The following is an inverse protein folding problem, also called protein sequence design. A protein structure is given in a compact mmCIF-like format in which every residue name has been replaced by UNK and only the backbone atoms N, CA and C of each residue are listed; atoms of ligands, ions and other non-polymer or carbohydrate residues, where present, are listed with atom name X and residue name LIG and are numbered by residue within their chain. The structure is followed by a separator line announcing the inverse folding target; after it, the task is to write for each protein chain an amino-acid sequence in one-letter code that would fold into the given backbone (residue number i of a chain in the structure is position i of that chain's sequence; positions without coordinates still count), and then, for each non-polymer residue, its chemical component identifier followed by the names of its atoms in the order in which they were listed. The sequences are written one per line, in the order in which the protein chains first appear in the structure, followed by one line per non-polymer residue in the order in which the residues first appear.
data_IF_642179027919
#
_entry.id   IF_642179027919
#
_cell.length_a   1.000
_cell.length_b   1.000
_cell.length_c   1.000
_cell.angle_alpha   90.00
_cell.angle_beta   90.00
_cell.angle_gamma   90.00
#
_symmetry.space_group_name_H-M   'P 1'
#
loop_
_entity.id
_entity.type
_entity.pdbx_description
1 polymer ?
#
# COMPACT_ATOMS: atom_id res chain seq x y z
N UNK A 1 15.73 4.56 -13.18
CA UNK A 1 15.47 4.05 -12.07
C UNK A 1 16.69 4.05 -11.22
N UNK A 2 17.71 4.50 -11.63
CA UNK A 2 18.46 4.17 -10.26
C UNK A 2 18.42 5.79 -9.25
N UNK A 3 17.56 6.60 -9.28
CA UNK A 3 17.43 7.89 -8.12
C UNK A 3 16.48 7.34 -7.09
N UNK A 4 15.88 6.72 -6.79
CA UNK A 4 15.42 6.04 -5.55
C UNK A 4 15.59 5.34 -4.58
N UNK A 5 16.66 4.62 -5.08
CA UNK A 5 17.38 3.85 -3.99
C UNK A 5 18.12 4.53 -2.91
N UNK A 6 18.87 5.56 -3.19
CA UNK A 6 19.59 7.04 -2.43
C UNK A 6 18.62 7.36 -1.39
N UNK A 7 17.48 7.96 -1.84
CA UNK A 7 16.15 8.53 -0.58
C UNK A 7 15.46 7.30 0.16
N UNK A 8 15.50 6.35 -0.30
CA UNK A 8 14.92 5.29 0.97
C UNK A 8 16.25 4.79 1.45
N UNK A 9 17.45 4.64 1.60
CA UNK A 9 18.29 4.77 1.95
C UNK A 9 18.92 5.66 3.65
N UNK A 10 18.64 6.88 2.64
CA UNK A 10 19.04 8.57 3.61
C UNK A 10 17.19 8.38 4.58
N UNK A 11 16.58 7.55 4.76
CA UNK A 11 15.22 7.64 5.80
C UNK A 11 15.82 6.88 6.84
N UNK A 12 16.60 4.95 6.50
CA UNK A 12 17.30 3.97 7.60
C UNK A 12 18.12 5.00 8.42
N UNK A 13 18.98 6.09 8.05
CA UNK A 13 20.00 6.53 8.99
C UNK A 13 19.14 7.04 9.97
N UNK A 14 18.09 8.32 10.13
CA UNK A 14 17.37 8.95 11.17
C UNK A 14 16.76 7.81 12.08
N UNK A 15 16.23 6.90 11.80
CA UNK A 15 15.44 6.29 12.24
C UNK A 15 16.43 5.37 13.06
N UNK A 16 17.68 4.53 12.80
CA UNK A 16 18.33 4.25 13.64
C UNK A 16 18.71 4.92 14.68
N UNK A 17 19.58 6.09 14.66
CA UNK A 17 19.93 7.51 15.56
C UNK A 17 18.76 7.37 16.53
N UNK A 18 17.23 7.25 16.01
CA UNK A 18 16.13 7.55 17.08
C UNK A 18 16.23 6.04 17.97
N UNK A 19 16.83 4.96 17.51
CA UNK A 19 16.30 4.00 17.73
C UNK A 19 17.51 3.47 18.95
N UNK A 20 18.70 4.02 18.42
CA UNK A 20 20.34 4.09 19.77
C UNK A 20 20.13 4.75 20.68
N UNK A 21 19.23 5.96 20.37
CA UNK A 21 19.35 7.24 21.62
C UNK A 21 17.83 7.04 22.42
N UNK A 22 17.11 5.86 22.03
CA UNK A 22 16.35 5.81 22.96
C UNK A 22 16.52 4.58 24.24
N UNK A 23 17.47 3.56 23.66
CA UNK A 23 18.62 2.33 23.99
C UNK A 23 19.56 2.98 25.11
N UNK A 24 19.89 3.87 25.17
CA UNK A 24 21.00 4.86 25.70
C UNK A 24 20.56 5.84 26.95
N UNK A 25 19.13 5.63 26.88
CA UNK A 25 18.30 6.74 28.02
C UNK A 25 17.96 5.59 29.00
N UNK A 26 17.63 4.14 28.39
CA UNK A 26 16.97 3.41 29.35
C UNK A 26 17.80 2.48 30.63
N UNK A 27 19.12 3.42 30.88
CA UNK A 27 20.05 2.34 31.70
C UNK A 27 20.71 3.20 32.67
N UNK A 28 20.22 4.76 32.69
CA UNK A 28 20.10 5.33 34.22
C UNK A 28 19.13 5.34 35.25
N UNK A 29 19.23 3.90 35.96
CA UNK A 29 18.28 4.11 37.31
C UNK A 29 19.83 4.00 38.24
N UNK A 30 19.44 5.36 38.96
CA UNK A 30 20.64 5.08 40.23
C UNK A 30 20.67 4.43 41.44
N UNK A 31 21.47 3.20 41.54
CA UNK A 31 21.19 2.62 42.20
C UNK A 31 21.57 2.78 43.63
N UNK A 32 19.92 2.90 44.29
CA UNK A 32 20.56 2.97 45.98
C UNK A 32 20.89 2.34 46.64
N UNK A 33 22.00 2.07 47.03
CA UNK A 33 22.90 1.04 47.96
C UNK A 33 22.47 1.75 49.58
N UNK A 34 21.51 0.13 50.56
CA UNK A 34 20.70 0.46 51.34
C UNK A 34 22.32 0.66 52.17
N UNK A 35 22.39 1.56 52.93
CA UNK A 35 23.35 1.88 54.24
C UNK A 35 22.80 0.09 55.09
N UNK A 36 23.16 -0.58 55.68
CA UNK A 36 22.74 -1.43 56.82
C UNK A 36 23.64 -1.02 57.98
N UNK A 37 23.04 -0.32 58.94
CA UNK A 37 23.41 0.27 60.18
C UNK A 37 23.52 -1.00 60.89
N UNK A 38 24.29 -1.66 61.38
CA UNK A 38 24.45 -2.94 62.23
C UNK A 38 24.40 -2.14 63.50
N UNK A 39 23.37 -2.47 64.05
CA UNK A 39 23.07 -2.10 65.56
C UNK A 39 23.79 -2.64 66.74
N UNK A 40 25.19 -2.99 66.96
CA UNK A 40 25.67 -4.05 67.62
C UNK A 40 25.21 -3.26 69.00
N UNK A 41 24.21 -3.91 69.72
CA UNK A 41 23.98 -4.40 71.02
C UNK A 41 24.83 -5.59 71.41
N UNK A 42 26.04 -5.49 71.65
CA UNK A 42 27.09 -6.12 72.63
C UNK A 42 25.86 -6.18 73.82
N UNK A 43 25.37 -7.36 74.18
CA UNK A 43 24.64 -7.09 75.86
C UNK A 43 26.06 -7.75 76.46
N UNK A 44 26.66 -6.77 77.47
CA UNK A 44 27.59 -6.57 78.41
C UNK A 44 26.61 -7.26 79.46
N UNK A 45 27.24 -9.04 79.28
CA UNK A 45 26.72 -9.97 81.02
C UNK A 45 27.94 -9.39 82.04
N UNK A 46 26.64 -8.37 82.46
CA UNK A 46 27.40 -8.26 84.20
C UNK A 46 26.68 -8.97 84.94
N UNK A 47 27.63 -10.09 85.71
CA UNK A 47 27.97 -10.82 86.52
C UNK A 47 26.91 -10.24 87.72
N UNK A 48 25.31 -10.26 87.72
CA UNK A 48 24.51 -9.41 89.32
C UNK A 48 24.87 -10.74 90.14
N UNK A 49 25.79 -10.77 91.03
CA UNK A 49 25.77 -11.99 92.01
C UNK A 49 24.16 -12.38 92.38
N UNK A 50 23.94 -13.28 92.17
CA UNK A 50 22.48 -13.91 92.31
C UNK A 50 22.27 -13.99 93.56
N UNK A 51 21.37 -13.20 94.00
CA UNK A 51 21.07 -13.29 95.87
C UNK A 51 19.92 -14.24 95.82
N UNK A 52 20.34 -15.62 96.65
CA UNK A 52 19.01 -16.65 96.77
C UNK A 52 18.37 -16.51 97.10
N UNK A 53 17.17 -16.53 96.22
CA UNK A 53 15.96 -16.17 96.41
C UNK A 53 15.40 -17.51 95.52
N UNK A 54 15.72 -18.57 95.34
CA UNK A 54 15.26 -19.61 94.53
C UNK A 54 13.85 -20.27 95.46
N UNK A 55 14.17 -20.00 96.58
CA UNK A 55 12.78 -20.66 97.49
C UNK A 55 11.92 -20.09 98.02
N UNK A 56 12.07 -18.56 98.07
CA UNK A 56 10.90 -17.96 98.34
C UNK A 56 9.34 -18.17 97.57
N UNK A 57 8.67 -18.79 98.23
CA UNK A 57 7.23 -18.71 97.86
C UNK A 57 6.47 -17.70 97.10
N UNK A 58 6.67 -16.36 97.41
CA UNK A 58 6.15 -15.24 96.50
C UNK A 58 7.22 -15.54 95.56
N UNK A 59 8.61 -15.53 95.12
CA UNK A 59 9.38 -15.27 93.76
C UNK A 59 9.01 -16.48 92.93
N UNK A 60 8.75 -18.01 93.26
CA UNK A 60 8.27 -19.38 92.64
C UNK A 60 6.83 -18.90 91.78
N UNK A 61 5.97 -18.09 92.90
CA UNK A 61 4.89 -17.73 92.31
C UNK A 61 4.69 -17.08 91.24
N UNK A 62 5.79 -15.82 90.92
CA UNK A 62 5.59 -15.29 90.49
C UNK A 62 6.16 -15.27 88.65
N UNK A 63 7.55 -16.19 88.89
CA UNK A 63 8.15 -17.43 87.79
C UNK A 63 7.02 -18.35 87.28
N UNK A 64 6.72 -19.05 87.88
CA UNK A 64 5.23 -19.66 87.47
C UNK A 64 4.54 -18.86 86.37
N UNK A 65 4.19 -17.79 87.11
CA UNK A 65 2.91 -17.08 85.92
C UNK A 65 3.82 -16.43 84.82
N UNK A 66 5.13 -16.07 84.90
CA UNK A 66 5.48 -15.79 83.71
C UNK A 66 6.17 -17.09 83.05
N UNK A 67 6.84 -17.66 83.29
CA UNK A 67 6.77 -19.34 82.34
C UNK A 67 5.47 -19.47 81.62
N UNK A 68 4.38 -19.21 82.45
CA UNK A 68 2.66 -19.56 81.77
C UNK A 68 2.42 -18.66 80.78
N UNK A 69 2.59 -17.28 81.54
CA UNK A 69 2.67 -15.80 80.03
C UNK A 69 3.02 -16.43 79.10
N UNK A 70 4.31 -16.55 78.65
CA UNK A 70 5.59 -16.53 78.47
C UNK A 70 5.27 -17.38 76.96
N UNK A 71 5.24 -19.02 77.39
CA UNK A 71 4.55 -20.34 76.99
C UNK A 71 3.28 -19.57 76.24
N UNK A 72 2.17 -18.78 76.53
CA UNK A 72 0.91 -18.84 75.91
C UNK A 72 1.69 -17.73 74.94
N UNK A 73 2.24 -16.78 75.28
CA UNK A 73 2.81 -15.46 74.05
C UNK A 73 3.08 -16.09 73.05
N UNK A 74 4.30 -17.29 73.47
CA UNK A 74 5.23 -18.35 71.82
C UNK A 74 4.16 -19.31 71.19
N UNK A 75 3.23 -19.55 71.87
CA UNK A 75 2.03 -20.41 71.34
C UNK A 75 1.20 -19.41 70.08
N UNK A 76 0.78 -18.59 70.51
CA UNK A 76 0.25 -17.30 69.83
C UNK A 76 1.23 -16.40 68.41
N UNK A 77 2.28 -16.60 68.79
CA UNK A 77 3.20 -16.06 68.01
C UNK A 77 3.46 -17.02 66.74
N UNK A 78 4.09 -18.55 67.24
CA UNK A 78 3.64 -19.70 66.31
C UNK A 78 2.64 -19.62 65.27
N UNK A 79 1.24 -19.46 65.89
CA UNK A 79 -0.10 -19.47 65.35
C UNK A 79 -0.15 -18.67 63.90
N UNK A 80 0.22 -17.29 64.87
CA UNK A 80 0.07 -16.24 63.62
C UNK A 80 1.35 -16.26 62.49
N UNK A 81 2.24 -16.67 63.06
CA UNK A 81 3.59 -17.26 62.01
C UNK A 81 3.15 -18.28 61.16
N UNK A 82 2.47 -19.42 61.33
CA UNK A 82 1.79 -20.58 60.84
C UNK A 82 0.70 -19.91 59.89
N UNK A 83 -0.29 -18.49 60.25
CA UNK A 83 -1.22 -18.14 59.53
C UNK A 83 -0.32 -17.06 58.26
N UNK A 84 0.52 -16.47 58.34
CA UNK A 84 1.19 -15.60 58.01
C UNK A 84 2.24 -16.14 56.79
N UNK A 85 2.34 -17.49 56.86
CA UNK A 85 3.24 -18.31 56.05
C UNK A 85 2.42 -18.66 54.75
N UNK A 86 0.76 -19.46 55.01
CA UNK A 86 0.48 -19.86 54.73
C UNK A 86 -0.33 -19.02 53.73
N UNK A 87 -0.78 -17.83 54.28
CA UNK A 87 -1.13 -16.62 53.55
C UNK A 87 0.19 -16.65 52.38
N UNK A 88 1.00 -16.00 52.59
CA UNK A 88 1.65 -16.06 51.46
C UNK A 88 2.41 -17.06 50.51
N UNK A 89 2.15 -17.96 51.18
CA UNK A 89 2.33 -19.16 49.95
C UNK A 89 0.64 -19.29 49.17
N UNK A 90 -0.44 -19.35 49.42
CA UNK A 90 -1.18 -19.23 48.72
C UNK A 90 -1.04 -17.72 47.68
N UNK A 91 -1.23 -16.57 48.18
CA UNK A 91 -0.97 -15.67 46.96
C UNK A 91 0.54 -16.13 45.85
N UNK A 92 1.65 -16.83 46.65
CA UNK A 92 2.14 -17.19 45.57
C UNK A 92 2.02 -17.92 44.36
N UNK A 93 1.49 -19.07 44.78
CA UNK A 93 0.23 -20.42 44.50
C UNK A 93 -0.39 -19.46 43.23
N UNK A 94 -0.90 -18.48 43.77
CA UNK A 94 -2.31 -17.52 42.73
C UNK A 94 -1.56 -16.78 41.72
N UNK A 95 -0.27 -16.37 42.16
CA UNK A 95 0.46 -15.22 41.37
C UNK A 95 0.75 -16.59 40.36
N UNK A 96 1.53 -17.58 40.58
CA UNK A 96 2.32 -18.49 39.70
C UNK A 96 1.21 -18.93 38.39
N UNK A 97 -0.22 -19.25 38.90
CA UNK A 97 -1.14 -19.70 38.18
C UNK A 97 -1.73 -18.80 37.24
N UNK A 98 -1.78 -17.45 37.63
CA UNK A 98 -2.15 -16.16 36.75
C UNK A 98 -0.86 -15.76 35.59
N UNK A 99 0.40 -15.78 36.42
CA UNK A 99 1.71 -15.84 35.01
C UNK A 99 1.44 -17.04 34.28
N UNK A 100 1.08 -18.39 34.74
CA UNK A 100 1.10 -19.61 33.81
C UNK A 100 -0.09 -19.41 32.74
N UNK A 101 -1.22 -19.09 33.17
CA UNK A 101 -2.54 -18.63 32.12
C UNK A 101 -2.28 -17.37 31.06
N UNK A 102 -1.27 -16.55 31.48
CA UNK A 102 -0.72 -15.28 30.68
C UNK A 102 -0.06 -16.01 29.55
N UNK A 103 0.56 -16.45 30.21
CA UNK A 103 1.51 -17.38 29.27
C UNK A 103 1.01 -18.12 28.38
N UNK A 104 -0.09 -18.75 28.65
CA UNK A 104 -0.63 -19.80 27.82
C UNK A 104 -1.37 -19.25 26.25
N UNK A 105 -2.29 -18.02 27.11
CA UNK A 105 -2.80 -16.88 26.06
C UNK A 105 -2.06 -16.40 25.12
N UNK A 106 -1.29 -16.00 25.99
CA UNK A 106 0.32 -15.36 24.55
C UNK A 106 0.56 -15.82 23.33
N UNK A 107 0.96 -17.58 23.95
CA UNK A 107 1.46 -18.41 23.14
C UNK A 107 0.60 -18.83 22.07
N UNK A 108 -0.66 -18.97 22.08
CA UNK A 108 -2.06 -19.20 21.39
C UNK A 108 -2.47 -17.78 20.60
N UNK A 109 -2.23 -16.80 21.09
CA UNK A 109 -2.58 -15.76 20.22
C UNK A 109 -0.99 -15.83 19.17
N UNK A 110 -0.20 -16.00 19.46
CA UNK A 110 1.18 -15.53 18.68
C UNK A 110 1.16 -17.12 17.58
N UNK A 111 0.56 -18.37 17.58
CA UNK A 111 0.39 -19.40 16.78
C UNK A 111 -0.70 -19.17 15.96
N UNK A 112 -1.81 -18.92 16.39
CA UNK A 112 -2.66 -18.46 15.62
C UNK A 112 -2.43 -16.99 14.74
N UNK A 113 -1.40 -16.25 14.86
CA UNK A 113 -1.02 -15.63 13.95
C UNK A 113 -0.33 -15.92 13.17
N UNK A 114 0.54 -16.65 13.25
CA UNK A 114 1.79 -17.50 12.64
C UNK A 114 1.10 -18.61 11.43
N UNK A 115 0.36 -18.91 11.83
CA UNK A 115 -0.37 -19.94 11.10
C UNK A 115 -1.34 -19.37 10.07
N UNK A 116 -1.79 -18.09 10.37
CA UNK A 116 -2.79 -17.12 9.94
C UNK A 116 -1.86 -16.37 8.23
N UNK A 117 -0.36 -15.99 9.08
CA UNK A 117 0.88 -15.33 7.98
C UNK A 117 1.23 -16.41 7.13
N UNK A 118 0.95 -17.74 7.79
CA UNK A 118 1.79 -18.74 6.35
C UNK A 118 0.51 -18.88 5.76
N UNK A 119 -0.29 -18.93 5.79
CA UNK A 119 -1.47 -19.32 5.14
C UNK A 119 -1.65 -18.26 4.26
N UNK A 120 -1.40 -17.23 4.30
CA UNK A 120 -1.47 -15.95 3.76
C UNK A 120 -0.26 -15.45 3.11
N UNK A 121 0.67 -15.90 3.31
CA UNK A 121 2.33 -15.81 2.45
C UNK A 121 1.87 -16.62 1.32
N UNK A 122 1.68 -18.47 1.60
CA UNK A 122 1.59 -19.47 0.45
C UNK A 122 0.40 -19.18 -0.49
N UNK A 123 -0.36 -18.31 -0.23
CA UNK A 123 -1.43 -17.84 -1.17
C UNK A 123 -0.91 -16.81 -1.89
N UNK A 124 -0.10 -16.49 -1.26
CA UNK A 124 0.36 -14.83 -2.31
C UNK A 124 2.21 -14.96 -3.05
N UNK A 125 2.69 -16.07 -1.99
CA UNK A 125 3.93 -17.01 -2.84
C UNK A 125 4.17 -17.61 -3.95
N UNK A 126 3.00 -18.33 -4.53
CA UNK A 126 2.97 -19.78 -5.22
C UNK A 126 2.08 -19.90 -6.27
N UNK A 127 0.48 -19.67 -5.98
CA UNK A 127 -0.47 -19.63 -7.39
C UNK A 127 -0.82 -18.73 -7.75
N UNK A 128 -0.89 -17.38 -7.21
CA UNK A 128 -1.53 -16.78 -8.17
C UNK A 128 -1.17 -15.38 -9.24
N UNK A 129 0.37 -15.20 -9.28
CA UNK A 129 1.17 -14.58 -10.20
C UNK A 129 1.18 -15.26 -11.58
N UNK A 130 0.65 -16.11 -12.04
CA UNK A 130 0.34 -16.50 -13.47
C UNK A 130 -0.88 -15.82 -14.35
N UNK A 131 -2.07 -15.89 -13.06
CA UNK A 131 -3.83 -15.57 -13.55
C UNK A 131 -3.41 -13.96 -13.43
N UNK A 132 -3.05 -13.81 -12.25
CA UNK A 132 -3.42 -11.95 -11.88
C UNK A 132 -2.35 -11.27 -13.37
N UNK A 133 -1.29 -11.87 -13.76
CA UNK A 133 -0.35 -11.09 -14.65
C UNK A 133 -1.58 -11.33 -16.46
N UNK A 134 -1.67 -12.29 -16.17
CA UNK A 134 -2.74 -13.00 -17.75
C UNK A 134 -3.82 -12.05 -17.50
N UNK A 135 -4.58 -12.29 -16.52
CA UNK A 135 -5.90 -11.23 -16.91
C UNK A 135 -5.59 -9.69 -16.77
N UNK A 136 -4.38 -9.05 -16.08
CA UNK A 136 -4.09 -7.68 -16.38
C UNK A 136 -3.98 -7.56 -17.75
N UNK A 137 -2.99 -8.40 -18.26
CA UNK A 137 -2.78 -8.06 -19.73
C UNK A 137 -3.47 -7.97 -20.67
N UNK A 138 -4.82 -9.26 -20.42
CA UNK A 138 -5.53 -9.29 -21.59
C UNK A 138 -6.57 -8.12 -21.89
N UNK A 139 -7.08 -7.47 -20.44
CA UNK A 139 -7.52 -6.13 -20.58
C UNK A 139 -7.24 -4.96 -21.11
N UNK A 140 -5.81 -4.90 -19.99
CA UNK A 140 -5.14 -3.77 -21.58
C UNK A 140 -5.12 -4.13 -23.05
N UNK A 141 -4.81 -5.02 -23.04
CA UNK A 141 -4.36 -4.97 -24.55
C UNK A 141 -5.87 -4.80 -25.56
N UNK A 142 -7.36 -5.55 -25.17
CA UNK A 142 -8.39 -4.99 -25.29
C UNK A 142 -8.99 -3.74 -24.95
N UNK A 143 -8.46 -3.00 -24.27
CA UNK A 143 -8.54 -1.61 -23.89
C UNK A 143 -8.19 -0.87 -25.37
N UNK A 144 -6.75 -1.45 -24.94
CA UNK A 144 -5.56 -0.23 -26.10
C UNK A 144 -6.36 -0.48 -27.32
N UNK A 145 -6.68 -1.45 -27.92
CA UNK A 145 -7.60 -1.65 -29.19
C UNK A 145 -8.64 -0.53 -29.14
N UNK A 146 -9.60 -0.94 -28.14
CA UNK A 146 -10.83 0.04 -28.35
C UNK A 146 -10.69 1.44 -28.35
N UNK A 147 -9.63 2.04 -27.22
CA UNK A 147 -9.29 3.39 -27.58
C UNK A 147 -8.96 3.80 -28.95
N UNK A 148 -7.67 2.87 -29.35
CA UNK A 148 -7.56 3.74 -30.68
C UNK A 148 -8.43 3.41 -32.30
N UNK A 149 -8.89 2.12 -32.14
CA UNK A 149 -10.80 2.20 -32.80
C UNK A 149 -11.19 3.44 -32.87
N UNK A 150 -11.76 3.77 -31.58
CA UNK A 150 -13.07 4.97 -31.20
C UNK A 150 -11.89 6.42 -31.51
N UNK A 151 -10.44 6.66 -31.37
CA UNK A 151 -9.95 7.86 -31.75
C UNK A 151 -9.63 8.13 -33.34
N UNK A 152 -9.92 6.66 -33.91
CA UNK A 152 -9.45 6.78 -35.41
C UNK A 152 -11.14 6.88 -35.91
N UNK A 153 -12.17 6.89 -35.40
CA UNK A 153 -13.57 7.18 -35.85
C UNK A 153 -13.55 8.05 -35.84
N UNK A 154 -13.25 8.54 -34.55
CA UNK A 154 -13.34 10.80 -34.52
C UNK A 154 -12.59 11.20 -35.52
N UNK A 155 -11.44 10.87 -35.66
CA UNK A 155 -10.28 11.13 -37.00
C UNK A 155 -11.59 11.16 -38.14
N UNK A 156 -12.03 10.49 -38.35
CA UNK A 156 -12.66 10.08 -39.94
C UNK A 156 -13.97 11.14 -40.03
N UNK A 157 -14.64 10.91 -38.80
CA UNK A 157 -15.87 12.17 -38.87
C UNK A 157 -15.00 13.40 -38.82
N UNK A 158 -14.14 14.23 -37.73
CA UNK A 158 -13.68 15.38 -38.19
C UNK A 158 -13.05 15.45 -39.53
N UNK A 159 -11.97 14.42 -40.45
CA UNK A 159 -11.51 14.72 -41.76
C UNK A 159 -12.43 15.16 -42.59
N UNK A 160 -13.41 14.20 -42.37
CA UNK A 160 -14.55 14.15 -43.75
C UNK A 160 -15.58 15.29 -43.54
N UNK A 161 -15.85 16.08 -42.10
CA UNK A 161 -16.63 17.08 -41.96
C UNK A 161 -15.77 18.49 -42.60
N UNK A 162 -14.55 18.44 -42.66
CA UNK A 162 -13.25 19.09 -42.72
C UNK A 162 -13.19 20.11 -44.32
N UNK A 163 -13.24 18.33 -44.77
CA UNK A 163 -13.00 18.15 -46.58
C UNK A 163 -14.28 18.48 -47.44
N UNK A 164 -15.89 18.66 -46.69
CA UNK A 164 -16.71 18.56 -46.83
C UNK A 164 -16.55 20.09 -47.13
N UNK A 165 -16.83 21.27 -45.80
CA UNK A 165 -16.64 22.67 -45.62
C UNK A 165 -15.79 23.02 -46.95
N UNK A 166 -14.80 22.53 -47.04
CA UNK A 166 -13.40 23.42 -47.96
C UNK A 166 -14.30 22.96 -49.85
N UNK A 167 -14.74 21.82 -49.75
CA UNK A 167 -15.23 21.62 -51.30
C UNK A 167 -16.43 22.16 -51.37
N UNK A 168 -17.31 22.95 -50.51
CA UNK A 168 -19.08 23.29 -50.76
C UNK A 168 -19.10 24.01 -51.72
N UNK A 169 -18.02 24.98 -51.99
CA UNK A 169 -18.11 26.01 -53.11
C UNK A 169 -17.82 25.30 -54.21
N UNK A 170 -16.70 24.17 -54.72
CA UNK A 170 -16.70 23.64 -55.33
C UNK A 170 -18.53 23.04 -56.38
N UNK A 171 -18.79 22.13 -54.85
CA UNK A 171 -19.86 21.65 -55.08
C UNK A 171 -20.66 22.42 -55.27
N UNK A 172 -21.34 23.52 -55.37
CA UNK A 172 -22.14 23.98 -55.84
C UNK A 172 -22.07 24.50 -57.37
N UNK A 173 -20.99 24.13 -57.78
CA UNK A 173 -20.63 24.68 -59.03
C UNK A 173 -21.35 23.41 -59.81
N UNK A 174 -20.49 22.52 -59.51
CA UNK A 174 -21.55 20.99 -59.59
C UNK A 174 -22.69 20.29 -59.76
N UNK A 175 -23.81 21.20 -58.99
CA UNK A 175 -25.03 20.91 -58.47
C UNK A 175 -25.68 21.49 -59.81
N UNK A 176 -25.63 21.70 -60.72
CA UNK A 176 -26.14 22.41 -62.08
C UNK A 176 -25.54 21.09 -63.05
N UNK A 177 -24.91 20.12 -62.76
CA UNK A 177 -24.90 19.61 -63.61
C UNK A 177 -25.31 17.67 -63.03
N UNK A 178 -26.12 18.18 -61.55
CA UNK A 178 -26.47 16.94 -60.69
C UNK A 178 -25.49 16.13 -60.38
N UNK A 179 -24.41 16.65 -60.00
CA UNK A 179 -22.96 15.93 -59.24
C UNK A 179 -23.20 16.24 -58.10
N UNK A 180 -23.41 15.32 -56.89
CA UNK A 180 -23.22 15.44 -55.66
C UNK A 180 -21.54 15.24 -55.28
N UNK A 181 -20.56 15.68 -54.97
CA UNK A 181 -19.46 15.82 -54.94
C UNK A 181 -19.21 15.56 -53.22
N UNK A 182 -20.30 16.30 -52.69
CA UNK A 182 -20.13 15.89 -51.00
C UNK A 182 -20.23 14.02 -50.54
N UNK A 183 -21.93 13.89 -51.71
CA UNK A 183 -21.76 12.35 -51.47
C UNK A 183 -20.68 10.90 -52.24
N UNK A 184 -19.81 11.73 -52.54
CA UNK A 184 -18.61 10.70 -52.81
C UNK A 184 -17.15 10.96 -51.81
N UNK A 185 -17.36 11.98 -51.04
CA UNK A 185 -16.35 12.36 -49.64
C UNK A 185 -16.87 11.30 -48.92
N UNK A 186 -16.32 9.95 -48.60
CA UNK A 186 -16.16 8.93 -47.66
C UNK A 186 -14.94 8.87 -46.69
N UNK A 187 -15.43 8.10 -45.68
CA UNK A 187 -13.54 7.25 -44.93
C UNK A 187 -12.27 7.07 -46.02
N UNK A 188 -12.75 6.34 -46.83
CA UNK A 188 -11.91 5.78 -47.67
C UNK A 188 -11.29 6.76 -48.55
N UNK A 189 -12.29 7.95 -49.29
CA UNK A 189 -12.01 8.38 -50.15
C UNK A 189 -11.14 9.88 -49.71
N UNK A 190 -11.57 10.40 -48.41
CA UNK A 190 -11.51 12.09 -48.51
C UNK A 190 -9.76 12.36 -47.42
N UNK A 191 -8.84 11.11 -47.31
CA UNK A 191 -7.25 10.83 -47.58
C UNK A 191 -6.64 10.68 -48.77
N UNK A 192 -7.22 10.66 -49.90
CA UNK A 192 -7.07 10.14 -51.43
C UNK A 192 -7.33 11.42 -52.27
N UNK A 193 -6.79 12.44 -52.38
CA UNK A 193 -6.98 13.50 -53.46
C UNK A 193 -7.52 12.66 -54.71
N UNK A 194 -5.69 12.04 -55.48
CA UNK A 194 -6.28 11.31 -56.55
C UNK A 194 -7.54 10.61 -57.02
N UNK A 195 -7.79 9.48 -55.89
CA UNK A 195 -8.91 8.72 -56.13
C UNK A 195 -10.56 9.84 -55.89
N UNK A 196 -10.05 10.91 -55.52
CA UNK A 196 -11.33 12.07 -55.20
C UNK A 196 -11.37 12.75 -56.44
N UNK A 197 -10.30 13.29 -57.10
CA UNK A 197 -10.14 13.97 -58.39
C UNK A 197 -10.79 13.17 -59.76
N UNK A 198 -10.07 11.67 -59.53
CA UNK A 198 -10.78 10.75 -60.40
C UNK A 198 -11.91 10.20 -60.57
N UNK A 199 -12.33 10.48 -59.26
CA UNK A 199 -14.08 9.83 -59.53
C UNK A 199 -15.35 11.37 -59.93
N UNK A 200 -14.62 12.76 -59.71
CA UNK A 200 -15.37 13.64 -59.67
C UNK A 200 -14.91 14.04 -61.72
N UNK A 201 -14.06 13.37 -61.82
CA UNK A 201 -13.89 13.56 -63.59
C UNK A 201 -14.37 12.67 -64.25
N UNK A 202 -14.84 11.40 -63.83
CA UNK A 202 -15.34 10.21 -64.42
C UNK A 202 -17.04 10.29 -64.28
N UNK A 203 -17.31 10.99 -63.38
CA UNK A 203 -18.80 11.51 -63.39
C UNK A 203 -19.15 12.74 -64.04
N UNK A 204 -18.34 13.62 -63.97
CA UNK A 204 -18.21 14.81 -64.90
C UNK A 204 -18.13 14.59 -66.44
N UNK A 205 -17.53 12.93 -66.94
CA UNK A 205 -17.56 12.67 -68.19
C UNK A 205 -18.79 12.15 -68.57
N UNK A 206 -19.17 11.32 -67.64
CA UNK A 206 -20.76 10.75 -68.12
C UNK A 206 -21.78 11.38 -68.16
N UNK A 207 -21.78 12.66 -67.70
CA UNK A 207 -22.89 13.73 -67.49
C UNK A 207 -22.42 14.66 -68.93
N UNK A 208 -21.46 15.04 -69.12
CA UNK A 208 -20.73 16.03 -70.14
C UNK A 208 -21.03 15.00 -71.30
N UNK A 209 -20.92 13.92 -72.15
CA UNK A 209 -20.49 13.48 -72.89
C UNK A 209 -20.23 13.99 -74.49
N UNK A 210 -20.67 13.37 -76.00
CA UNK A 210 -19.76 13.65 -76.69
C UNK A 210 -19.94 15.40 -77.26
N UNK A 211 -20.89 15.74 -76.87
CA UNK A 211 -20.96 16.91 -77.18
C UNK A 211 -20.92 18.23 -75.98
N UNK A 212 -19.80 18.41 -75.85
CA UNK A 212 -18.44 19.41 -75.41
C UNK A 212 -19.36 20.59 -75.53
N UNK A 213 -20.47 21.13 -76.64
CA UNK A 213 -20.25 22.73 -77.15
C UNK A 213 -21.73 22.49 -76.97
N UNK A 214 -23.05 21.87 -76.49
CA UNK A 214 -23.99 22.67 -76.21
C UNK A 214 -24.71 22.20 -74.75
N UNK A 215 -24.24 21.54 -73.84
CA UNK A 215 -24.50 21.63 -72.37
C UNK A 215 -24.29 22.27 -71.20
N UNK A 216 -24.84 23.25 -70.65
CA UNK A 216 -23.89 24.11 -69.65
C UNK A 216 -22.68 24.60 -69.16
N UNK A 217 -22.61 25.81 -69.01
CA UNK A 217 -21.33 26.48 -68.85
C UNK A 217 -19.71 25.48 -68.04
N UNK A 218 -20.61 24.10 -67.14
CA UNK A 218 -19.52 23.99 -66.61
C UNK A 218 -18.75 22.76 -67.48
N UNK A 219 -19.69 21.98 -68.68
CA UNK A 219 -19.28 21.22 -69.14
C UNK A 219 -18.27 22.02 -70.49
N UNK A 220 -18.74 22.91 -70.66
CA UNK A 220 -17.76 24.56 -71.68
C UNK A 220 -16.61 24.78 -70.92
N UNK A 221 -16.68 24.61 -69.05
CA UNK A 221 -15.37 25.18 -69.04
C UNK A 221 -14.49 23.94 -68.51
N UNK A 222 -14.83 22.87 -68.60
CA UNK A 222 -13.95 21.75 -68.51
C UNK A 222 -13.54 21.54 -70.23
N UNK A 223 -14.13 21.81 -71.30
CA UNK A 223 -13.42 21.53 -72.40
C UNK A 223 -12.69 22.21 -73.13
N UNK A 224 -12.57 23.62 -72.90
CA UNK A 224 -11.27 24.21 -73.32
C UNK A 224 -10.23 24.14 -72.47
N UNK A 225 -10.55 23.68 -71.40
CA UNK A 225 -9.25 23.72 -70.75
C UNK A 225 -8.84 21.90 -70.19
N UNK A 226 -8.16 21.57 -71.04
CA UNK A 226 -7.93 19.59 -70.76
C UNK A 226 -6.72 19.32 -69.97
N UNK A 227 -7.22 20.49 -68.45
CA UNK A 227 -6.27 20.12 -67.16
C UNK A 227 -7.25 20.15 -66.00
N UNK A 228 -7.60 19.23 -65.74
CA UNK A 228 -8.14 18.55 -64.17
C UNK A 228 -7.06 19.53 -63.26
N UNK A 229 -6.55 20.43 -63.53
CA UNK A 229 -6.05 21.70 -62.45
C UNK A 229 -6.39 22.25 -61.79
N UNK A 230 -7.42 23.05 -62.17
CA UNK A 230 -7.88 24.32 -61.05
C UNK A 230 -8.71 23.83 -60.05
N UNK A 231 -9.80 22.60 -60.25
CA UNK A 231 -10.40 21.75 -59.30
C UNK A 231 -9.49 21.02 -58.35
N UNK A 232 -8.58 20.11 -58.87
CA UNK A 232 -7.62 19.37 -58.41
C UNK A 232 -6.93 19.91 -57.54
N UNK A 233 -6.43 21.23 -57.56
CA UNK A 233 -5.68 21.77 -56.74
C UNK A 233 -6.49 22.50 -55.29
N UNK A 234 -7.40 22.32 -55.55
CA UNK A 234 -8.45 22.71 -54.38
C UNK A 234 -8.95 21.52 -53.76
N UNK A 235 -9.21 20.10 -54.26
CA UNK A 235 -9.45 19.18 -54.03
C UNK A 235 -8.43 18.71 -52.85
N UNK A 236 -6.78 18.46 -53.59
CA UNK A 236 -5.63 18.29 -52.86
C UNK A 236 -5.70 19.42 -51.67
N UNK A 237 -5.99 20.57 -51.40
CA UNK A 237 -5.51 21.54 -50.10
C UNK A 237 -6.65 20.96 -49.35
N UNK A 238 -8.04 20.52 -49.73
CA UNK A 238 -9.33 20.63 -48.88
C UNK A 238 -8.98 19.27 -48.03
N UNK A 239 -7.88 18.23 -49.15
CA UNK A 239 -7.88 16.77 -48.35
C UNK A 239 -6.72 16.54 -47.55
N UNK A 240 -5.61 17.74 -47.19
CA UNK A 240 -4.52 17.70 -46.79
C UNK A 240 -4.64 18.43 -45.58
N UNK A 241 -5.77 19.49 -45.61
CA UNK A 241 -6.62 20.20 -44.04
C UNK A 241 -7.71 18.72 -44.04
N UNK A 242 -8.65 18.88 -44.49
CA UNK A 242 -8.76 16.87 -43.53
C UNK A 242 -7.96 15.82 -43.06
N UNK A 243 -6.71 15.93 -43.50
CA UNK A 243 -5.95 14.92 -42.92
C UNK A 243 -5.27 15.84 -41.36
N UNK A 244 -5.09 16.88 -41.82
CA UNK A 244 -4.62 17.63 -40.16
C UNK A 244 -5.35 17.52 -39.19
N UNK A 245 -6.60 17.70 -39.85
CA UNK A 245 -7.97 17.56 -39.06
C UNK A 245 -8.32 16.57 -38.28
N UNK A 246 -8.28 15.13 -39.03
CA UNK A 246 -8.24 13.89 -38.96
C UNK A 246 -7.30 13.88 -37.72
N UNK A 247 -5.41 14.23 -37.73
CA UNK A 247 -4.95 13.52 -36.83
C UNK A 247 -4.91 14.37 -35.44
N UNK A 248 -5.61 16.13 -35.57
CA UNK A 248 -5.43 16.74 -34.65
C UNK A 248 -6.63 16.09 -33.54
N UNK A 249 -7.93 15.25 -34.43
CA UNK A 249 -9.05 14.69 -33.57
C UNK A 249 -8.53 13.52 -32.98
N UNK A 250 -7.85 12.71 -33.82
CA UNK A 250 -6.93 11.48 -33.17
C UNK A 250 -6.14 11.98 -32.09
N UNK A 251 -5.56 12.69 -32.19
CA UNK A 251 -4.65 12.86 -31.04
C UNK A 251 -5.43 13.85 -29.78
N UNK A 252 -6.12 14.60 -30.08
CA UNK A 252 -7.28 14.77 -28.80
C UNK A 252 -7.78 14.07 -27.81
N UNK A 253 -8.45 12.93 -28.45
CA UNK A 253 -8.99 12.07 -28.03
C UNK A 253 -8.20 11.15 -27.32
N UNK A 254 -7.17 10.36 -28.21
CA UNK A 254 -5.94 9.82 -27.42
C UNK A 254 -5.26 10.41 -26.53
N UNK A 255 -5.19 11.99 -26.25
CA UNK A 255 -5.07 12.80 -24.83
C UNK A 255 -5.81 12.31 -23.44
N UNK A 256 -7.03 12.27 -23.80
CA UNK A 256 -8.18 12.21 -22.92
C UNK A 256 -8.01 10.96 -22.18
N UNK A 257 -7.68 9.80 -23.20
CA UNK A 257 -7.57 8.62 -22.74
C UNK A 257 -6.37 8.35 -21.57
N UNK A 258 -4.95 9.13 -22.51
CA UNK A 258 -3.90 9.09 -21.72
C UNK A 258 -3.85 10.06 -20.41
N UNK A 259 -4.54 11.01 -19.65
CA UNK A 259 -4.77 11.78 -18.89
C UNK A 259 -5.93 10.36 -17.68
N UNK A 260 -6.55 10.14 -18.69
CA UNK A 260 -7.65 9.39 -17.59
C UNK A 260 -6.49 7.67 -16.99
N UNK A 261 -5.70 7.05 -18.00
CA UNK A 261 -5.09 6.06 -17.44
C UNK A 261 -3.63 6.56 -16.72
N UNK A 262 -3.22 7.72 -16.58
CA UNK A 262 -2.02 8.40 -16.07
C UNK A 262 -2.75 8.54 -14.18
N UNK A 263 -3.62 9.22 -14.65
CA UNK A 263 -4.89 8.94 -12.80
C UNK A 263 -4.71 7.67 -11.96
N UNK A 264 -4.89 6.52 -12.86
CA UNK A 264 -5.10 4.97 -12.48
C UNK A 264 -3.91 4.72 -11.85
N UNK A 265 -2.68 5.04 -12.64
CA UNK A 265 -1.85 4.45 -12.75
C UNK A 265 -1.07 5.52 -11.07
N UNK A 266 -1.56 6.85 -11.01
CA UNK A 266 -0.72 6.88 -9.68
C UNK A 266 -1.58 6.42 -8.20
N UNK A 267 -3.20 6.04 -8.43
CA UNK A 267 -3.95 5.41 -7.74
C UNK A 267 -2.91 4.20 -7.54
N UNK A 268 -2.85 3.12 -8.32
CA UNK A 268 -2.06 1.98 -7.80
C UNK A 268 -0.80 1.95 -7.59
N UNK A 269 0.08 2.83 -7.88
CA UNK A 269 1.01 3.68 -7.46
C UNK A 269 1.02 3.78 -5.94
N UNK A 270 0.45 4.97 -5.34
CA UNK A 270 0.24 4.95 -4.40
C UNK A 270 -0.67 3.53 -2.78
N UNK A 271 -1.26 3.25 -3.79
CA UNK A 271 -2.14 1.83 -3.20
C UNK A 271 -0.85 0.62 -3.06
N UNK A 272 -0.24 0.62 -3.68
CA UNK A 272 1.27 -0.39 -3.67
C UNK A 272 2.37 0.22 -2.53
N UNK A 273 2.43 1.21 -2.55
CA UNK A 273 3.29 2.05 -1.42
C UNK A 273 2.77 1.82 -0.24
N UNK A 274 1.08 1.99 0.43
CA UNK A 274 0.41 1.30 1.45
C UNK A 274 0.52 0.16 1.35
N UNK A 275 0.31 -0.47 0.84
CA UNK A 275 0.47 -2.33 1.29
C UNK A 275 2.05 -2.46 1.71
N UNK A 276 3.25 -2.03 0.96
CA UNK A 276 4.40 -1.61 1.39
C UNK A 276 4.56 -1.47 2.72
N UNK A 277 4.22 -0.37 3.24
CA UNK A 277 4.09 0.52 4.47
C UNK A 277 3.48 -0.47 5.39
N UNK A 278 2.73 -0.97 5.49
CA UNK A 278 1.67 -1.64 5.86
C UNK A 278 2.46 -3.35 6.21
N UNK A 279 3.04 -4.15 5.46
CA UNK A 279 4.09 -4.99 5.54
C UNK A 279 5.37 -4.92 6.16
N UNK A 280 5.87 -3.38 5.87
CA UNK A 280 6.87 -2.75 6.93
C UNK A 280 6.39 -3.22 8.38
N UNK A 281 5.80 -2.55 8.68
CA UNK A 281 5.39 -1.95 10.16
C UNK A 281 4.74 -3.78 10.50
N UNK A 282 3.87 -4.47 9.77
CA UNK A 282 3.78 -5.84 10.36
C UNK A 282 5.46 -6.52 10.74
N UNK A 283 6.51 -6.15 10.09
CA UNK A 283 7.46 -6.71 10.02
C UNK A 283 8.34 -6.37 11.31
N UNK A 284 8.22 -4.91 11.58
CA UNK A 284 8.79 -4.67 13.00
C UNK A 284 8.11 -5.13 14.11
N UNK A 285 6.83 -5.42 14.17
CA UNK A 285 5.88 -5.72 14.97
C UNK A 285 6.62 -6.63 15.29
N UNK A 286 6.35 -8.00 14.53
CA UNK A 286 6.93 -9.56 14.73
C UNK A 286 8.71 -9.18 15.36
N UNK A 287 9.16 -8.82 14.58
CA UNK A 287 10.44 -8.39 15.41
C UNK A 287 10.85 -8.28 16.86
N UNK A 288 10.54 -7.11 17.29
CA UNK A 288 9.86 -7.03 18.32
C UNK A 288 9.46 -8.29 19.46
N UNK A 289 8.33 -8.02 18.88
CA UNK A 289 7.48 -9.51 19.56
C UNK A 289 8.73 -10.90 20.01
N UNK A 290 9.35 -10.97 18.24
CA UNK A 290 10.03 -12.08 18.44
C UNK A 290 11.76 -11.76 19.41
N UNK A 291 11.89 -10.73 19.84
CA UNK A 291 12.90 -10.81 20.42
C UNK A 291 12.73 -10.74 21.79
N UNK A 292 11.20 -9.93 22.44
CA UNK A 292 10.84 -10.49 23.60
C UNK A 292 10.31 -11.30 23.82
N UNK A 293 10.44 -12.23 23.31
CA UNK A 293 10.01 -13.95 23.20
C UNK A 293 11.91 -14.77 23.94
N UNK A 294 12.18 -14.55 23.05
CA UNK A 294 14.09 -14.60 23.30
C UNK A 294 14.42 -14.26 24.62
N UNK A 295 14.66 -13.21 24.99
CA UNK A 295 14.83 -12.34 26.47
C UNK A 295 13.53 -13.34 27.40
N UNK A 296 12.62 -13.48 27.08
CA UNK A 296 12.04 -14.16 28.32
C UNK A 296 12.27 -15.25 28.77
N UNK A 297 12.44 -16.37 27.83
CA UNK A 297 13.22 -17.70 27.67
C UNK A 297 14.55 -17.87 28.54
N UNK A 298 15.29 -16.95 27.77
CA UNK A 298 16.81 -16.21 28.31
C UNK A 298 16.56 -16.52 29.41
N UNK A 299 15.96 -15.55 30.18
CA UNK A 299 16.10 -15.32 31.95
C UNK A 299 15.19 -16.25 32.85
N UNK A 300 14.18 -16.93 32.21
CA UNK A 300 13.73 -18.32 32.57
C UNK A 300 14.86 -19.39 32.54
N UNK A 301 15.72 -19.58 31.75
CA UNK A 301 16.78 -20.37 31.73
C UNK A 301 17.36 -20.22 32.78
N UNK A 302 17.94 -18.68 33.04
CA UNK A 302 18.95 -18.70 33.91
C UNK A 302 18.16 -18.72 35.49
N UNK A 303 16.83 -18.69 35.67
CA UNK A 303 16.19 -19.01 37.13
C UNK A 303 16.03 -20.21 37.59
N UNK A 304 16.07 -20.70 35.87
CA UNK A 304 15.86 -22.69 36.50
C UNK A 304 17.22 -22.82 37.13
N UNK A 305 18.29 -22.44 36.60
CA UNK A 305 19.65 -22.98 37.14
C UNK A 305 19.88 -22.47 38.40
N UNK A 306 19.78 -21.33 38.52
CA UNK A 306 19.78 -20.77 40.31
C UNK A 306 18.63 -21.89 41.02
N UNK A 307 17.32 -22.55 40.61
CA UNK A 307 17.20 -22.98 41.82
C UNK A 307 16.86 -24.33 42.00
N UNK A 308 18.02 -24.75 41.21
CA UNK A 308 18.26 -26.17 40.95
C UNK A 308 19.68 -26.49 41.69
N UNK A 309 20.37 -25.81 42.03
CA UNK A 309 21.59 -25.07 43.11
C UNK A 309 21.26 -24.71 43.98
#
# INVERSE_FOLDING_TARGET
MKLHYSKILLFFLPLNILLTSSYVNAQKNPYITPHHTQTNRSLCECDIKSSSYDNDEEIKSVKEIFDRQTSQRFQEYEERMKEKRQKRKEERDKNIQDIILKDKMEKSLADKIEKGCLRCGCALGGGVLPVWGLVSGLWYATWSQYVTQKAIQKGIEAGIATVVSELKDVAESFKSIHIDIIGMVNAKTYRFPQVLTESIYTATENVCGENMAQTQSVCASLGSSNNPSSYAQKVLHATVKGIAAAKDAEGTEAATYTSTTSSLTTAIAASVVAIVVIVLVMIIIYLVLRYRRKKKINKKAQYTKLLNQ
#
